data_IF_054872044758
#
_entry.id   IF_054872044758
#
_cell.length_a   1.000
_cell.length_b   1.000
_cell.length_c   1.000
_cell.angle_alpha   90.00
_cell.angle_beta   90.00
_cell.angle_gamma   90.00
#
_symmetry.space_group_name_H-M   'P 1'
#
loop_
_entity.id
_entity.type
_entity.pdbx_description
1 polymer ?
#
# COMPACT_ATOMS: atom_id res chain seq x y z
N UNK A 1 -32.59 12.36 -8.85
CA UNK A 1 -31.84 11.65 -8.51
C UNK A 1 -29.96 11.27 -8.56
N UNK A 2 -29.62 12.19 -9.96
CA UNK A 2 -28.53 11.37 -9.82
C UNK A 2 -26.92 12.48 -9.52
N UNK A 3 -27.58 13.72 -9.01
CA UNK A 3 -26.69 14.86 -8.77
C UNK A 3 -25.95 14.57 -6.95
N UNK A 4 -27.36 14.41 -6.29
CA UNK A 4 -27.00 13.64 -4.65
C UNK A 4 -26.19 12.48 -4.38
N UNK A 5 -25.92 11.66 -5.18
CA UNK A 5 -25.09 10.42 -5.49
C UNK A 5 -23.58 10.56 -5.55
N UNK A 6 -23.47 11.89 -6.86
CA UNK A 6 -22.13 12.18 -6.84
C UNK A 6 -21.33 12.64 -5.78
N UNK A 7 -22.24 13.53 -5.08
CA UNK A 7 -21.62 14.70 -4.22
C UNK A 7 -21.43 13.62 -2.65
N UNK A 8 -22.01 12.28 -2.62
CA UNK A 8 -21.78 11.34 -1.34
C UNK A 8 -20.95 10.36 -1.88
N UNK A 9 -20.23 10.59 -2.91
CA UNK A 9 -19.45 9.27 -3.49
C UNK A 9 -17.84 10.01 -3.58
N UNK A 10 -17.88 11.75 -4.12
CA UNK A 10 -16.99 12.63 -4.02
C UNK A 10 -16.38 12.89 -2.43
N UNK A 11 -17.63 12.57 -1.37
CA UNK A 11 -16.89 12.87 -0.23
C UNK A 11 -16.54 11.54 0.65
N UNK A 12 -16.93 10.25 0.27
CA UNK A 12 -16.42 9.04 0.35
C UNK A 12 -14.56 9.17 0.07
N UNK A 13 -14.89 9.19 -1.26
CA UNK A 13 -13.21 9.16 -1.35
C UNK A 13 -12.39 10.06 -0.89
N UNK A 14 -12.81 11.06 -0.65
CA UNK A 14 -12.28 12.34 0.48
C UNK A 14 -11.66 11.77 1.68
N UNK A 15 -12.69 11.23 2.22
CA UNK A 15 -12.49 10.52 3.97
C UNK A 15 -11.24 9.11 3.39
N UNK A 16 -11.57 8.41 2.71
CA UNK A 16 -10.59 7.15 2.78
C UNK A 16 -9.38 7.62 2.04
N UNK A 17 -8.85 9.13 1.26
CA UNK A 17 -7.28 9.37 1.47
C UNK A 17 -7.28 9.90 2.52
N UNK A 18 -7.96 10.73 3.10
CA UNK A 18 -7.33 11.35 4.57
C UNK A 18 -7.14 10.06 5.67
N UNK A 19 -8.28 9.11 5.61
CA UNK A 19 -7.68 8.08 6.46
C UNK A 19 -6.23 7.03 5.74
N UNK A 20 -6.12 7.01 4.53
CA UNK A 20 -4.57 6.65 4.55
C UNK A 20 -3.48 7.29 5.08
N UNK A 21 -3.53 8.81 4.47
CA UNK A 21 -2.68 9.70 5.02
C UNK A 21 -2.39 9.60 7.22
N UNK A 22 -3.56 9.68 8.06
CA UNK A 22 -3.97 9.70 8.97
C UNK A 22 -3.39 8.04 9.48
N UNK A 23 -3.64 7.19 8.77
CA UNK A 23 -2.90 5.58 9.19
C UNK A 23 -1.28 5.75 8.84
N UNK A 24 -1.16 6.45 7.94
CA UNK A 24 0.52 6.21 8.23
C UNK A 24 1.03 7.09 9.12
N UNK A 25 0.32 8.22 9.17
CA UNK A 25 1.21 9.04 10.48
C UNK A 25 1.52 8.51 11.62
N UNK A 26 0.10 7.86 12.32
CA UNK A 26 -0.41 6.67 13.10
C UNK A 26 0.95 5.80 13.76
N UNK A 27 0.96 5.03 12.09
CA UNK A 27 2.04 4.31 12.27
C UNK A 27 3.71 4.75 12.39
N UNK A 28 3.86 5.81 11.30
CA UNK A 28 5.35 6.47 12.10
C UNK A 28 5.23 7.20 13.36
N UNK A 29 3.70 7.63 14.40
CA UNK A 29 3.97 8.13 15.50
C UNK A 29 4.46 6.67 16.45
N UNK A 30 3.67 5.67 16.54
CA UNK A 30 4.29 4.46 16.62
C UNK A 30 5.51 3.62 16.84
N UNK A 31 5.90 4.09 15.67
CA UNK A 31 7.33 3.95 15.59
C UNK A 31 8.14 4.86 16.02
N UNK A 32 8.14 5.96 16.23
CA UNK A 32 9.03 6.64 16.45
C UNK A 32 9.08 7.46 18.59
N UNK A 33 7.54 6.87 18.73
CA UNK A 33 7.00 6.25 20.21
C UNK A 33 8.09 5.43 20.57
N UNK A 34 8.12 4.37 20.00
CA UNK A 34 8.82 3.18 20.44
C UNK A 34 10.16 3.29 20.66
N UNK A 35 10.49 3.87 19.26
CA UNK A 35 12.25 3.99 19.19
C UNK A 35 12.50 4.87 20.49
N UNK A 36 11.77 5.95 20.80
CA UNK A 36 12.52 6.79 22.06
C UNK A 36 12.58 5.85 23.17
N UNK A 37 11.91 4.67 23.48
CA UNK A 37 11.81 4.16 24.58
C UNK A 37 12.67 3.34 24.58
N UNK A 38 12.61 2.73 23.33
CA UNK A 38 14.38 1.91 23.00
C UNK A 38 15.46 2.23 23.33
N UNK A 39 15.54 3.67 23.13
CA UNK A 39 17.05 4.25 22.26
C UNK A 39 17.49 4.60 21.38
N UNK A 40 17.14 3.57 20.17
CA UNK A 40 17.45 3.33 19.01
C UNK A 40 16.63 2.80 18.21
N UNK A 41 16.50 3.23 16.52
CA UNK A 41 15.46 2.85 15.09
C UNK A 41 16.05 0.61 15.61
N UNK A 42 15.21 0.17 15.05
CA UNK A 42 15.09 -1.08 14.81
C UNK A 42 15.68 -0.63 13.17
N UNK A 43 16.08 -1.84 12.75
CA UNK A 43 16.76 -2.59 11.29
C UNK A 43 15.55 -2.03 10.28
N UNK A 44 14.21 -2.03 10.33
CA UNK A 44 13.35 -1.73 9.59
C UNK A 44 12.25 -1.70 9.95
N UNK A 45 10.87 -1.00 9.75
CA UNK A 45 9.60 -0.15 9.99
C UNK A 45 9.24 -1.79 10.00
N UNK A 46 9.19 -2.38 9.55
CA UNK A 46 8.73 -3.92 9.68
C UNK A 46 8.94 -4.56 10.63
N UNK A 47 10.02 -4.35 11.60
CA UNK A 47 10.55 -5.00 12.42
C UNK A 47 10.00 -4.84 14.04
N UNK A 48 9.10 -3.47 13.62
CA UNK A 48 8.08 -3.68 14.88
C UNK A 48 7.20 -4.13 15.08
N UNK A 49 6.97 -4.85 14.17
CA UNK A 49 5.74 -6.18 14.54
C UNK A 49 6.07 -6.48 15.64
N UNK A 50 7.66 -7.03 16.07
CA UNK A 50 7.48 -7.35 17.21
C UNK A 50 7.64 -6.46 18.87
N UNK A 51 7.30 -5.67 18.69
CA UNK A 51 7.09 -4.68 19.32
C UNK A 51 5.91 -4.38 19.86
N UNK A 52 5.65 -3.75 21.24
CA UNK A 52 4.23 -3.14 21.54
C UNK A 52 3.98 -1.93 20.64
N UNK A 53 4.38 -1.77 19.19
CA UNK A 53 3.77 -0.59 18.12
C UNK A 53 3.38 -1.70 17.32
N UNK A 54 3.19 -3.24 17.50
CA UNK A 54 2.57 -4.21 16.16
C UNK A 54 1.26 -4.05 16.43
N UNK A 55 0.15 -3.72 17.24
CA UNK A 55 -1.44 -3.42 16.78
C UNK A 55 -1.26 -2.42 15.52
N UNK A 56 -0.69 -1.32 15.73
CA UNK A 56 -1.12 0.35 15.35
C UNK A 56 -0.13 -0.35 13.92
N UNK A 57 1.55 -0.89 13.71
CA UNK A 57 1.58 -1.71 12.85
C UNK A 57 0.71 -2.24 11.67
N UNK A 58 0.25 -3.21 12.74
CA UNK A 58 -0.58 -4.13 11.60
C UNK A 58 -2.27 -3.75 10.90
N UNK A 59 -2.64 -2.78 11.80
CA UNK A 59 -3.93 -2.14 11.73
C UNK A 59 -3.83 -0.52 10.93
N UNK A 60 -2.41 -0.42 10.86
CA UNK A 60 -2.55 0.96 10.14
C UNK A 60 -2.14 0.50 8.22
N UNK A 61 -1.31 -0.67 8.66
CA UNK A 61 -1.24 -1.16 6.94
C UNK A 61 -2.39 -2.07 6.62
N UNK A 62 -3.67 -2.70 7.09
CA UNK A 62 -4.59 -3.29 6.64
C UNK A 62 -5.40 -2.45 6.02
N UNK A 63 -5.69 -1.04 7.23
CA UNK A 63 -6.35 -0.21 6.91
C UNK A 63 -6.35 0.69 5.94
N UNK A 64 -4.93 1.08 5.53
CA UNK A 64 -4.30 1.50 4.42
C UNK A 64 -4.79 0.39 3.15
N UNK A 65 -4.56 -0.84 3.42
CA UNK A 65 -5.04 -1.72 2.26
C UNK A 65 -6.17 -1.94 1.55
N UNK A 66 -7.22 -1.64 2.93
CA UNK A 66 -8.32 -1.97 2.33
C UNK A 66 -9.32 -0.66 2.03
N UNK A 67 -8.17 0.28 2.20
CA UNK A 67 -8.68 1.87 1.69
C UNK A 67 -8.03 2.11 0.19
N UNK A 68 -7.25 1.21 -0.25
CA UNK A 68 -6.50 1.61 -1.47
C UNK A 68 -7.42 0.41 -2.29
N UNK A 69 -7.73 -0.64 -1.96
CA UNK A 69 -8.80 -1.17 -2.65
C UNK A 69 -10.88 -0.60 -2.84
N UNK A 70 -10.67 -0.41 -1.92
CA UNK A 70 -12.30 0.52 -1.63
C UNK A 70 -12.18 2.19 -2.45
N UNK A 71 -10.95 2.57 -3.00
CA UNK A 71 -10.90 3.60 -3.55
C UNK A 71 -10.92 3.14 -5.04
N UNK A 72 -11.73 4.28 -5.84
CA UNK A 72 -11.98 4.12 -7.19
C UNK A 72 -10.82 4.61 -7.67
N UNK A 73 -9.98 4.45 -8.67
CA UNK A 73 -9.63 4.83 -9.59
C UNK A 73 -9.83 5.88 -10.69
N UNK A 74 -9.21 6.77 -11.06
CA UNK A 74 -9.40 7.99 -12.64
C UNK A 74 -9.23 7.32 -13.35
N UNK A 75 -8.80 5.98 -13.63
CA UNK A 75 -8.40 5.75 -14.81
C UNK A 75 -9.20 4.18 -14.35
N UNK A 76 -9.13 3.00 -15.41
CA UNK A 76 -9.11 1.45 -15.21
C UNK A 76 -7.92 1.23 -14.78
N UNK A 77 -6.80 1.88 -15.39
CA UNK A 77 -5.03 1.36 -14.80
C UNK A 77 -4.84 1.60 -13.67
N UNK A 78 -5.43 2.96 -13.03
CA UNK A 78 -4.97 3.31 -11.78
C UNK A 78 -5.70 2.54 -11.14
N UNK A 79 -6.82 2.19 -10.98
CA UNK A 79 -8.14 1.37 -10.10
C UNK A 79 -6.76 -0.28 -10.14
N UNK A 80 -6.94 -1.11 -10.89
CA UNK A 80 -5.98 -2.43 -10.67
C UNK A 80 -4.96 -2.01 -10.27
N UNK A 81 -3.91 -0.99 -10.11
CA UNK A 81 -2.37 -0.69 -9.58
C UNK A 81 -2.98 -0.36 -7.65
N UNK A 82 -4.34 0.25 -7.69
CA UNK A 82 -4.13 0.32 -6.28
C UNK A 82 -5.14 -0.90 -5.63
N UNK A 83 -6.01 -1.51 -6.73
CA UNK A 83 -6.57 -2.95 -5.73
C UNK A 83 -5.07 -4.16 -5.29
N UNK A 84 -3.75 -3.93 -6.75
CA UNK A 84 -2.66 -4.77 -6.08
C UNK A 84 -2.24 -4.37 -5.09
N UNK A 85 -2.05 -3.08 -5.24
CA UNK A 85 -1.31 -1.98 -3.84
C UNK A 85 -1.87 -2.35 -2.47
N UNK A 86 -3.05 -2.43 -2.56
CA UNK A 86 -3.82 -2.86 -1.54
C UNK A 86 -3.46 -4.48 -1.06
N UNK A 87 -3.99 -5.63 -2.04
CA UNK A 87 -3.35 -6.65 -1.44
C UNK A 87 -1.65 -6.85 -0.55
N UNK A 88 -0.85 -6.15 -1.50
CA UNK A 88 0.49 -6.14 -1.43
C UNK A 88 0.55 -5.87 0.25
N UNK A 89 0.09 -4.62 0.95
CA UNK A 89 -0.21 -3.70 1.80
C UNK A 89 -0.24 -4.49 2.90
N UNK A 90 -1.48 -5.60 2.45
CA UNK A 90 -2.24 -5.90 3.49
C UNK A 90 -1.34 -7.73 3.52
N UNK A 91 -0.79 -8.26 3.02
CA UNK A 91 0.27 -8.83 3.13
C UNK A 91 1.60 -8.80 4.01
N UNK A 92 2.17 -7.67 3.97
CA UNK A 92 3.10 -7.03 4.63
C UNK A 92 2.80 -6.46 5.82
N UNK A 93 1.60 -6.14 6.00
CA UNK A 93 0.68 -6.14 7.04
C UNK A 93 1.17 -7.50 8.36
N UNK A 94 0.80 -8.81 7.26
CA UNK A 94 0.69 -10.22 8.52
C UNK A 94 1.54 -10.85 7.76
N UNK A 95 2.91 -10.90 7.12
CA UNK A 95 3.71 -11.65 7.04
C UNK A 95 5.07 -10.15 7.23
N UNK A 96 5.49 -10.45 8.34
CA UNK A 96 6.67 -9.70 9.02
C UNK A 96 8.15 -9.75 8.41
N UNK A 97 9.01 -9.44 8.32
CA UNK A 97 10.30 -9.38 8.18
C UNK A 97 10.66 -10.45 9.66
N UNK A 98 11.70 -11.28 9.36
CA UNK A 98 12.97 -11.52 10.10
C UNK A 98 13.03 -10.91 11.32
N UNK A 99 13.42 -11.40 12.59
CA UNK A 99 13.26 -10.61 13.93
C UNK A 99 15.02 -10.25 14.21
N UNK A 100 15.85 -10.15 12.74
CA UNK A 100 16.81 -9.54 12.82
C UNK A 100 18.07 -10.41 12.57
N UNK A 101 19.23 -10.38 12.37
CA UNK A 101 20.28 -11.10 11.85
C UNK A 101 20.71 -12.20 13.26
N UNK A 102 20.99 -11.43 14.26
CA UNK A 102 21.09 -11.69 15.34
C UNK A 102 20.33 -12.84 16.19
N UNK A 103 19.17 -12.69 15.86
CA UNK A 103 18.02 -13.89 16.20
C UNK A 103 17.84 -14.93 15.11
N UNK A 104 18.53 -14.91 13.73
CA UNK A 104 18.69 -15.48 13.51
C UNK A 104 19.67 -16.73 13.43
N UNK A 105 20.85 -16.13 13.51
CA UNK A 105 21.75 -16.59 14.23
C UNK A 105 21.71 -17.49 15.44
N UNK A 106 21.42 -17.05 16.70
CA UNK A 106 20.58 -17.63 17.56
C UNK A 106 19.73 -19.19 17.09
N UNK A 107 19.04 -18.91 16.12
CA UNK A 107 18.26 -19.91 16.48
C UNK A 107 18.89 -21.07 15.15
N UNK A 108 20.32 -20.59 14.36
CA UNK A 108 20.57 -21.34 13.74
C UNK A 108 21.67 -22.26 14.91
N UNK A 109 22.24 -21.44 15.78
CA UNK A 109 23.18 -22.28 17.18
C UNK A 109 22.28 -23.64 17.80
N UNK A 110 21.16 -22.63 17.96
CA UNK A 110 20.49 -23.45 18.99
C UNK A 110 20.12 -24.70 18.36
N UNK A 111 20.01 -24.78 16.80
CA UNK A 111 19.51 -26.18 15.99
C UNK A 111 20.68 -26.72 15.94
N UNK A 112 21.79 -26.57 15.62
CA UNK A 112 23.33 -27.14 15.36
C UNK A 112 23.69 -27.44 16.52
N UNK A 113 23.28 -27.01 17.90
CA UNK A 113 23.99 -27.47 19.43
C UNK A 113 22.49 -28.44 19.96
N UNK A 114 21.47 -28.95 19.04
CA UNK A 114 20.55 -29.67 19.33
C UNK A 114 19.74 -29.14 20.56
N UNK A 115 19.47 -28.13 20.95
CA UNK A 115 18.81 -27.10 22.05
C UNK A 115 19.25 -26.93 23.43
N UNK A 116 20.95 -27.12 23.41
CA UNK A 116 21.94 -27.01 24.53
C UNK A 116 22.76 -26.12 24.80
N UNK A 117 22.83 -25.25 23.84
CA UNK A 117 24.05 -24.32 23.98
C UNK A 117 22.88 -23.35 25.05
N UNK A 118 23.50 -22.60 26.13
CA UNK A 118 23.15 -20.93 26.34
C UNK A 118 23.63 -20.06 25.64
N UNK A 119 22.68 -19.70 24.93
CA UNK A 119 22.92 -18.27 23.95
C UNK A 119 22.68 -16.90 24.93
N UNK A 120 23.99 -16.71 25.53
CA UNK A 120 24.25 -15.29 25.55
C UNK A 120 25.01 -14.31 25.05
N UNK A 121 24.81 -14.84 23.68
CA UNK A 121 25.16 -14.16 22.33
C UNK A 121 23.79 -13.39 21.82
N UNK A 122 23.43 -12.44 22.18
CA UNK A 122 22.12 -11.73 21.54
C UNK A 122 21.57 -10.84 22.37
N UNK A 123 20.27 -10.25 21.87
CA UNK A 123 19.66 -8.83 22.20
C UNK A 123 18.66 -9.43 23.40
N UNK A 124 18.59 -11.05 23.11
CA UNK A 124 17.48 -11.67 24.00
C UNK A 124 18.13 -12.19 24.92
N UNK A 125 17.76 -12.19 26.07
CA UNK A 125 18.25 -13.10 27.25
C UNK A 125 17.04 -14.41 27.57
N UNK A 126 17.28 -14.93 25.81
CA UNK A 126 16.18 -16.39 26.00
C UNK A 126 17.26 -17.18 25.85
N UNK A 127 17.05 -18.18 26.93
CA UNK A 127 17.72 -19.81 26.17
C UNK A 127 17.02 -20.59 24.82
N UNK A 128 18.08 -21.23 24.29
CA UNK A 128 17.90 -21.99 23.51
C UNK A 128 16.11 -22.56 23.25
N UNK A 129 15.62 -22.77 23.84
CA UNK A 129 13.69 -23.41 24.05
C UNK A 129 13.08 -22.23 23.53
N UNK A 130 13.50 -21.20 24.38
CA UNK A 130 12.87 -19.76 24.73
C UNK A 130 13.19 -19.25 22.75
N UNK A 131 14.21 -19.58 22.41
CA UNK A 131 14.19 -18.81 21.05
C UNK A 131 13.35 -20.03 20.17
N UNK A 132 13.75 -20.90 20.33
CA UNK A 132 13.15 -21.79 18.90
C UNK A 132 11.35 -21.86 19.23
N UNK A 133 10.98 -21.47 20.33
CA UNK A 133 9.39 -21.37 20.79
C UNK A 133 9.38 -20.17 20.11
N UNK A 134 9.83 -19.12 20.07
CA UNK A 134 9.50 -17.57 19.18
C UNK A 134 9.54 -17.73 17.95
N UNK A 135 10.56 -18.49 17.61
CA UNK A 135 10.19 -18.77 16.17
C UNK A 135 9.29 -19.58 15.49
N UNK A 136 8.84 -20.74 16.54
CA UNK A 136 7.93 -21.23 15.57
C UNK A 136 6.32 -20.80 16.30
N UNK A 137 6.00 -20.01 16.86
CA UNK A 137 4.67 -18.63 17.27
C UNK A 137 5.20 -17.74 15.94
N UNK A 138 6.41 -17.06 15.89
CA UNK A 138 6.49 -16.60 14.49
C UNK A 138 5.68 -17.14 13.47
N UNK A 139 6.51 -18.56 12.89
CA UNK A 139 6.05 -19.14 12.01
C UNK A 139 4.44 -19.51 11.44
N UNK A 140 3.81 -19.79 12.71
CA UNK A 140 2.37 -20.49 13.47
C UNK A 140 1.57 -19.12 13.11
N UNK A 141 2.00 -17.63 13.06
CA UNK A 141 0.88 -16.66 13.25
C UNK A 141 1.03 -15.68 11.25
N UNK A 142 2.50 -16.42 10.81
CA UNK A 142 2.04 -16.78 9.14
C UNK A 142 1.14 -17.36 8.74
N UNK A 143 1.33 -18.88 9.30
CA UNK A 143 0.69 -19.84 8.40
C UNK A 143 -1.28 -19.61 8.71
N UNK A 144 -1.44 -18.98 9.97
CA UNK A 144 -2.62 -18.36 10.63
C UNK A 144 -3.33 -17.48 9.40
N UNK A 145 -2.52 -15.92 9.48
CA UNK A 145 -2.64 -15.28 9.07
C UNK A 145 -2.93 -15.35 7.54
N UNK A 146 -2.01 -16.17 6.82
CA UNK A 146 -1.89 -15.92 5.67
C UNK A 146 -3.33 -17.10 4.71
N UNK A 147 -3.17 -18.11 6.14
CA UNK A 147 -4.83 -19.22 5.34
C UNK A 147 -6.13 -18.30 5.78
N UNK A 148 -5.97 -17.37 6.56
CA UNK A 148 -7.21 -16.19 7.04
C UNK A 148 -7.42 -15.52 5.54
N UNK A 149 -6.15 -14.88 4.87
CA UNK A 149 -6.38 -13.76 3.77
C UNK A 149 -6.56 -14.65 2.57
N UNK A 150 -6.12 -15.99 2.38
CA UNK A 150 -6.23 -16.73 1.38
C UNK A 150 -7.44 -17.46 1.43
N UNK A 151 -8.52 -17.48 2.09
CA UNK A 151 -9.51 -17.68 2.31
C UNK A 151 -10.92 -16.60 2.16
N UNK A 152 -10.58 -15.56 3.14
CA UNK A 152 -10.76 -14.10 2.33
C UNK A 152 -11.02 -14.03 1.01
N UNK A 153 -9.66 -13.80 0.43
CA UNK A 153 -9.14 -13.62 -1.36
C UNK A 153 -9.98 -14.27 -2.21
N UNK A 154 -9.54 -15.65 -1.55
CA UNK A 154 -10.66 -16.46 -2.74
C UNK A 154 -11.94 -16.27 -2.82
N UNK A 155 -12.78 -15.86 -1.45
CA UNK A 155 -14.23 -15.78 -1.43
C UNK A 155 -14.26 -14.04 -2.34
N UNK A 156 -13.53 -13.18 -2.28
CA UNK A 156 -13.57 -12.01 -2.66
C UNK A 156 -13.71 -12.41 -4.34
N UNK A 157 -12.44 -13.05 -5.11
CA UNK A 157 -12.42 -13.59 -6.23
C UNK A 157 -13.08 -14.41 -6.71
N UNK A 158 -14.05 -15.70 -6.39
CA UNK A 158 -15.69 -15.82 -6.12
C UNK A 158 -16.33 -14.68 -6.68
N UNK A 159 -16.49 -13.86 -5.68
CA UNK A 159 -17.43 -12.89 -5.58
C UNK A 159 -17.54 -12.32 -7.08
N UNK A 160 -16.35 -11.49 -7.78
CA UNK A 160 -15.56 -10.85 -8.10
C UNK A 160 -16.30 -11.60 -9.96
N UNK A 161 -15.86 -12.03 -10.03
CA UNK A 161 -16.04 -13.20 -11.10
C UNK A 161 -17.61 -13.52 -11.35
N UNK A 162 -18.32 -13.75 -10.58
CA UNK A 162 -19.66 -13.94 -10.81
C UNK A 162 -20.40 -12.59 -11.07
N UNK A 163 -19.66 -11.31 -10.53
CA UNK A 163 -19.78 -9.98 -11.13
C UNK A 163 -19.54 -9.51 -12.55
N UNK A 164 -18.25 -10.20 -12.88
CA UNK A 164 -18.06 -9.64 -14.37
C UNK A 164 -18.23 -10.70 -15.21
N UNK A 165 -19.03 -12.14 -14.66
CA UNK A 165 -19.91 -13.12 -15.77
C UNK A 165 -21.14 -12.40 -15.70
N UNK A 166 -21.96 -12.10 -14.93
CA UNK A 166 -22.93 -11.37 -15.11
C UNK A 166 -23.07 -10.17 -16.08
N UNK A 167 -21.98 -9.46 -16.52
CA UNK A 167 -21.91 -8.64 -17.55
C UNK A 167 -22.28 -6.93 -16.79
N UNK A 168 -22.42 -7.10 -15.84
CA UNK A 168 -22.71 -5.84 -14.96
C UNK A 168 -21.24 -4.95 -14.79
N UNK A 169 -20.70 -5.62 -15.50
CA UNK A 169 -18.93 -4.26 -15.89
C UNK A 169 -18.83 -3.72 -17.53
N UNK A 170 -20.05 -4.28 -17.94
CA UNK A 170 -19.95 -3.67 -19.16
C UNK A 170 -20.34 -2.59 -19.46
N UNK A 171 -19.91 -1.28 -18.98
CA UNK A 171 -19.75 -0.01 -19.27
C UNK A 171 -18.49 0.77 -19.38
N UNK A 172 -17.15 -0.39 -19.38
CA UNK A 172 -16.00 0.02 -19.68
C UNK A 172 -16.37 -0.09 -21.34
N UNK A 173 -15.63 0.92 -21.87
CA UNK A 173 -15.08 0.67 -23.41
C UNK A 173 -14.09 -0.49 -23.28
N UNK A 174 -13.98 -0.71 -24.90
CA UNK A 174 -12.97 -2.36 -25.32
C UNK A 174 -11.60 -2.39 -24.73
N UNK A 175 -10.93 -1.01 -24.32
CA UNK A 175 -9.60 -0.59 -23.53
C UNK A 175 -9.88 -1.12 -21.98
N UNK A 176 -10.95 -0.43 -21.01
CA UNK A 176 -11.24 -0.94 -19.64
C UNK A 176 -11.35 -1.95 -19.33
N UNK A 177 -11.74 -2.83 -20.73
CA UNK A 177 -12.19 -4.22 -20.44
C UNK A 177 -10.76 -5.17 -20.12
N UNK A 178 -10.01 -4.88 -21.02
CA UNK A 178 -8.53 -5.57 -20.88
C UNK A 178 -7.75 -5.44 -19.31
N UNK A 179 -7.96 -3.45 -18.96
CA UNK A 179 -7.81 -3.36 -17.59
C UNK A 179 -7.96 -4.23 -16.54
N UNK A 180 -9.87 -4.51 -16.56
CA UNK A 180 -10.27 -5.51 -15.17
C UNK A 180 -9.91 -6.60 -15.54
N UNK A 181 -10.00 -7.36 -16.91
CA UNK A 181 -9.58 -8.65 -16.75
C UNK A 181 -8.31 -8.83 -16.36
N UNK A 182 -7.38 -8.04 -17.15
CA UNK A 182 -5.46 -7.86 -16.40
C UNK A 182 -5.44 -8.32 -14.91
N UNK A 183 -6.10 -7.10 -14.44
CA UNK A 183 -6.11 -7.12 -12.91
C UNK A 183 -6.67 -8.05 -12.21
N UNK A 184 -7.52 -8.65 -12.34
CA UNK A 184 -8.35 -9.71 -11.95
C UNK A 184 -7.30 -11.10 -12.23
N UNK A 185 -6.88 -11.21 -13.53
CA UNK A 185 -5.68 -12.04 -13.86
C UNK A 185 -5.00 -12.26 -12.83
N UNK A 186 -4.11 -11.00 -12.59
CA UNK A 186 -3.08 -10.61 -11.64
C UNK A 186 -3.75 -11.33 -10.30
N UNK A 187 -4.68 -10.33 -9.98
CA UNK A 187 -4.99 -11.03 -8.40
C UNK A 187 -5.25 -12.56 -8.13
N UNK A 188 -6.22 -13.17 -8.94
CA UNK A 188 -5.58 -14.94 -9.06
C UNK A 188 -4.38 -15.00 -9.24
N UNK A 189 -3.93 -14.77 -9.81
CA UNK A 189 -2.31 -15.31 -9.54
C UNK A 189 -1.52 -15.35 -8.80
N UNK A 190 -2.02 -14.02 -7.99
CA UNK A 190 -1.20 -13.48 -6.42
C UNK A 190 -1.64 -14.60 -5.76
N UNK A 191 -2.89 -14.60 -5.60
CA UNK A 191 -3.46 -15.57 -4.81
C UNK A 191 -2.95 -17.20 -5.01
N UNK A 192 -2.87 -17.77 -6.27
CA UNK A 192 -2.43 -18.68 -6.05
C UNK A 192 -1.31 -19.00 -5.85
N UNK A 193 -0.21 -18.24 -6.45
CA UNK A 193 1.01 -17.77 -5.82
C UNK A 193 1.14 -17.93 -4.01
N UNK A 194 0.23 -16.99 -3.52
CA UNK A 194 0.13 -17.12 -1.82
C UNK A 194 -0.47 -18.68 -1.35
N UNK A 195 -1.26 -19.37 -2.07
CA UNK A 195 -1.54 -20.87 -2.31
C UNK A 195 -0.32 -21.55 -2.30
N UNK A 196 0.00 -21.76 -3.20
CA UNK A 196 1.21 -22.98 -3.29
C UNK A 196 2.53 -21.98 -2.10
N UNK A 197 2.93 -21.12 -1.71
CA UNK A 197 3.67 -20.60 -1.14
C UNK A 197 3.06 -20.88 0.34
N UNK A 198 2.53 -21.19 1.20
CA UNK A 198 1.79 -21.87 2.30
C UNK A 198 2.16 -23.09 1.78
N UNK A 199 1.52 -23.64 0.73
CA UNK A 199 1.50 -25.35 0.66
C UNK A 199 2.91 -25.96 0.36
N UNK A 200 3.70 -25.19 0.12
CA UNK A 200 4.54 -25.84 -0.63
C UNK A 200 5.72 -25.96 0.72
N UNK A 201 5.80 -24.05 1.56
CA UNK A 201 7.15 -23.84 2.54
C UNK A 201 6.32 -22.55 2.91
N UNK A 202 5.88 -22.97 4.51
CA UNK A 202 6.31 -21.34 5.02
C UNK A 202 7.06 -21.24 5.82
N UNK A 203 8.12 -21.64 5.67
CA UNK A 203 9.28 -20.99 6.00
C UNK A 203 10.23 -20.31 5.19
N UNK A 204 9.94 -20.86 3.91
CA UNK A 204 10.06 -19.96 2.38
C UNK A 204 9.64 -18.40 2.75
N UNK A 205 8.46 -18.71 2.44
CA UNK A 205 7.10 -17.43 2.68
C UNK A 205 7.34 -16.67 3.88
N UNK A 206 7.71 -16.87 5.16
CA UNK A 206 8.26 -16.34 6.49
C UNK A 206 9.40 -15.38 5.83
N UNK A 207 10.47 -16.02 5.36
CA UNK A 207 11.68 -15.72 4.65
C UNK A 207 11.72 -14.17 3.40
N UNK A 208 10.45 -14.51 2.96
CA UNK A 208 10.36 -13.66 1.70
C UNK A 208 9.44 -13.22 1.37
N UNK A 209 8.06 -13.60 1.54
CA UNK A 209 7.05 -13.10 1.16
C UNK A 209 6.76 -11.49 1.85
N UNK A 210 7.28 -11.34 2.95
CA UNK A 210 7.35 -9.29 3.87
C UNK A 210 8.20 -8.52 1.69
N UNK A 211 9.55 -9.19 1.85
CA UNK A 211 9.78 -8.41 0.50
C UNK A 211 9.33 -8.14 -0.66
N UNK A 212 8.90 -9.85 -1.35
CA UNK A 212 8.30 -9.65 -2.24
C UNK A 212 6.91 -8.82 -2.22
N UNK A 213 6.15 -8.67 -1.06
CA UNK A 213 4.94 -7.64 -0.93
C UNK A 213 5.42 -6.38 -1.06
N UNK A 214 6.63 -5.57 0.00
CA UNK A 214 6.77 -4.73 0.26
C UNK A 214 7.33 -4.05 -1.69
N UNK A 215 8.13 -4.58 -2.32
CA UNK A 215 8.36 -4.65 -3.19
C UNK A 215 7.41 -4.45 -4.54
N UNK A 216 6.81 -5.39 -4.75
CA UNK A 216 5.20 -5.00 -5.03
C UNK A 216 4.51 -4.15 -4.59
N UNK A 217 3.91 -3.65 -3.51
CA UNK A 217 3.64 -2.52 -2.76
C UNK A 217 4.14 -1.10 -3.27
N UNK A 218 5.18 -0.81 -3.64
CA UNK A 218 6.31 -0.16 -3.96
C UNK A 218 6.08 0.01 -5.50
N UNK A 219 6.40 -1.06 -6.33
CA UNK A 219 5.86 -0.56 -7.45
C UNK A 219 4.41 -0.90 -7.93
N UNK A 220 3.43 -0.78 -7.09
CA UNK A 220 1.81 -0.68 -7.49
C UNK A 220 1.66 1.15 -7.13
N UNK A 221 2.20 1.72 -6.37
CA UNK A 221 2.15 2.86 -5.92
C UNK A 221 2.98 3.69 -7.09
N UNK A 222 4.20 3.78 -7.55
CA UNK A 222 5.06 3.84 -8.55
C UNK A 222 3.79 3.91 -9.77
N UNK A 223 3.48 2.87 -10.17
CA UNK A 223 2.70 2.98 -11.54
C UNK A 223 1.35 3.41 -10.96
N UNK A 224 0.45 3.70 -10.02
CA UNK A 224 -0.22 4.52 -9.68
C UNK A 224 0.08 6.23 -9.97
N UNK A 225 0.94 6.70 -9.74
CA UNK A 225 1.46 8.12 -9.72
C UNK A 225 2.14 8.06 -11.12
N UNK A 226 2.40 7.76 -11.92
CA UNK A 226 2.35 7.40 -13.40
C UNK A 226 1.49 7.02 -14.45
N UNK A 227 -0.04 6.20 -13.68
CA UNK A 227 -0.74 6.35 -14.27
C UNK A 227 -1.52 7.69 -14.31
N UNK A 228 -1.47 8.28 -13.32
CA UNK A 228 -2.06 10.10 -13.34
C UNK A 228 -0.91 10.76 -13.78
N UNK A 229 0.47 10.62 -14.07
CA UNK A 229 0.83 11.61 -14.73
C UNK A 229 0.77 11.30 -16.25
N UNK A 230 0.23 10.62 -16.59
CA UNK A 230 -0.21 10.32 -18.20
C UNK A 230 -1.49 10.51 -18.53
N UNK A 231 -2.44 10.64 -17.48
CA UNK A 231 -3.91 11.18 -17.24
C UNK A 231 -3.73 12.59 -17.63
N UNK A 232 -2.76 12.96 -16.64
CA UNK A 232 -3.15 14.47 -16.66
C UNK A 232 -2.62 15.08 -18.35
N UNK A 233 -1.59 14.43 -18.75
CA UNK A 233 -0.93 15.26 -19.95
C UNK A 233 -1.79 15.10 -20.64
N UNK A 234 -2.58 13.98 -20.99
CA UNK A 234 -3.92 13.52 -22.19
C UNK A 234 -5.16 14.41 -22.35
N UNK A 235 -5.48 15.04 -20.60
CA UNK A 235 -6.73 16.17 -20.62
C UNK A 235 -6.12 16.93 -19.89
N UNK A 236 -5.12 17.85 -20.48
CA UNK A 236 -5.24 19.16 -20.14
C UNK A 236 -6.47 20.26 -19.43
N UNK A 237 -6.50 20.25 -18.14
CA UNK A 237 -7.93 20.81 -17.47
C UNK A 237 -7.82 21.93 -17.91
N UNK A 238 -9.28 22.74 -18.27
CA UNK A 238 -9.66 24.11 -18.49
C UNK A 238 -8.60 25.14 -17.88
N UNK A 239 -7.82 24.61 -16.47
CA UNK A 239 -7.50 25.51 -15.52
C UNK A 239 -6.35 25.95 -15.83
N UNK A 240 -5.75 26.28 -17.18
CA UNK A 240 -4.27 26.79 -17.57
C UNK A 240 -4.81 27.97 -17.05
N UNK A 241 -5.83 28.93 -16.98
CA UNK A 241 -6.49 29.96 -17.13
C UNK A 241 -5.64 30.93 -15.67
N UNK A 242 -5.27 30.39 -14.62
CA UNK A 242 -4.66 30.72 -12.88
C UNK A 242 -3.43 30.39 -13.64
N UNK A 243 -2.36 31.71 -13.73
CA UNK A 243 -1.11 31.77 -13.45
C UNK A 243 -0.64 31.80 -11.69
N UNK A 244 0.07 30.75 -11.83
CA UNK A 244 0.88 30.60 -10.16
C UNK A 244 0.52 29.61 -9.25
N UNK A 245 -0.16 28.29 -9.75
CA UNK A 245 -0.42 27.25 -9.23
C UNK A 245 0.75 25.91 -9.99
N UNK A 246 1.92 25.77 -9.76
CA UNK A 246 2.24 25.00 -9.64
C UNK A 246 1.99 23.70 -9.39
N UNK A 247 1.38 23.23 -8.38
CA UNK A 247 1.35 22.18 -7.66
C UNK A 247 0.14 21.34 -8.05
N UNK A 248 -0.46 21.78 -9.27
CA UNK A 248 -1.69 21.06 -9.93
C UNK A 248 -1.53 21.32 -11.27
N UNK A 249 -0.34 21.71 -12.25
CA UNK A 249 0.13 21.37 -13.21
C UNK A 249 0.02 20.19 -13.79
N UNK A 250 -0.13 19.55 -15.17
CA UNK A 250 0.31 18.56 -15.67
C UNK A 250 1.47 18.25 -15.61
N UNK A 251 2.44 18.87 -15.49
CA UNK A 251 4.00 19.03 -15.39
C UNK A 251 3.92 18.63 -13.96
N UNK A 252 3.90 19.23 -12.65
CA UNK A 252 4.13 18.68 -11.28
C UNK A 252 3.85 17.44 -11.39
N UNK A 253 2.54 16.46 -11.72
CA UNK A 253 2.14 15.02 -11.63
C UNK A 253 3.46 13.99 -12.22
N UNK A 254 3.94 14.62 -13.13
CA UNK A 254 5.15 13.97 -13.93
C UNK A 254 6.52 14.31 -13.02
N UNK A 255 6.84 15.62 -12.62
CA UNK A 255 7.49 15.41 -11.52
C UNK A 255 7.72 14.67 -10.62
N UNK A 256 6.56 14.85 -9.69
CA UNK A 256 6.49 13.65 -8.64
C UNK A 256 5.99 12.08 -8.91
N UNK A 257 5.65 11.89 -10.26
CA UNK A 257 6.06 10.00 -10.16
C UNK A 257 7.48 10.01 -10.76
N UNK A 258 8.35 11.42 -11.33
CA UNK A 258 10.04 11.19 -11.34
C UNK A 258 10.46 10.72 -10.20
N UNK A 259 10.15 12.42 -9.35
CA UNK A 259 10.98 12.10 -8.13
C UNK A 259 10.96 10.61 -7.43
N UNK A 260 9.67 10.47 -7.26
CA UNK A 260 9.55 9.00 -6.36
C UNK A 260 9.92 8.17 -7.60
N UNK A 261 10.11 7.66 -8.00
CA UNK A 261 10.91 6.63 -8.96
C UNK A 261 12.18 6.93 -9.13
N UNK A 262 12.87 7.87 -8.79
CA UNK A 262 14.79 8.10 -9.27
C UNK A 262 14.90 7.83 -7.32
N UNK A 263 13.98 8.29 -6.36
CA UNK A 263 14.43 8.51 -5.10
C UNK A 263 14.12 7.49 -4.25
N UNK A 264 13.21 6.16 -5.02
CA UNK A 264 12.93 4.79 -4.66
C UNK A 264 13.95 3.91 -5.09
N UNK A 265 14.72 4.80 -6.45
CA UNK A 265 15.67 3.80 -6.88
C UNK A 265 16.89 3.95 -6.31
N UNK A 266 17.01 5.23 -5.94
CA UNK A 266 18.19 5.60 -5.50
C UNK A 266 18.26 4.63 -3.71
N UNK A 267 17.43 5.06 -3.11
CA UNK A 267 16.88 4.56 -1.81
C UNK A 267 17.83 3.05 -1.53
N UNK A 268 16.91 2.02 -2.68
CA UNK A 268 17.61 0.77 -2.77
C UNK A 268 18.48 0.97 -3.23
N UNK A 269 19.26 1.22 -3.89
CA UNK A 269 20.64 1.06 -4.08
C UNK A 269 21.48 1.61 -2.82
N UNK A 270 21.05 2.32 -2.49
CA UNK A 270 21.86 2.85 -0.98
C UNK A 270 21.62 1.62 0.14
N UNK A 271 20.42 0.85 0.38
CA UNK A 271 20.03 -0.20 0.92
C UNK A 271 21.03 -1.37 0.44
N UNK A 272 21.26 -1.46 -0.44
CA UNK A 272 21.55 -2.66 -0.92
C UNK A 272 23.20 -2.88 -1.14
N UNK A 273 24.12 -1.50 -1.06
CA UNK A 273 24.89 -1.10 -0.37
C UNK A 273 25.49 -0.98 0.85
N UNK A 274 24.65 -1.40 1.84
CA UNK A 274 24.50 -1.56 3.10
C UNK A 274 24.78 0.44 3.90
N UNK A 275 24.48 1.73 2.48
CA UNK A 275 24.86 2.44 3.11
C UNK A 275 23.51 3.20 4.11
N UNK A 276 22.54 2.87 4.43
CA UNK A 276 21.22 2.71 5.05
C UNK A 276 20.68 2.13 5.34
N UNK A 277 20.15 1.74 6.21
CA UNK A 277 18.94 0.84 6.96
C UNK A 277 17.84 0.95 5.90
N UNK A 278 17.36 -0.16 5.75
CA UNK A 278 15.90 -0.76 5.18
C UNK A 278 14.91 0.65 6.32
N UNK A 279 15.06 0.75 7.80
CA UNK A 279 14.07 1.03 7.87
C UNK A 279 14.24 2.64 7.45
N UNK A 280 15.39 3.27 6.99
CA UNK A 280 15.29 4.63 6.27
C UNK A 280 14.47 4.27 4.70
N UNK A 281 14.10 3.64 4.23
CA UNK A 281 13.97 3.18 3.18
C UNK A 281 12.45 3.16 3.43
N UNK A 282 11.91 2.72 4.22
CA UNK A 282 10.92 2.32 4.32
C UNK A 282 9.74 3.53 4.43
N UNK A 283 10.93 4.34 5.77
CA UNK A 283 9.89 5.93 6.07
C UNK A 283 10.29 6.82 4.88
N UNK A 284 11.26 7.21 4.21
CA UNK A 284 11.67 7.79 2.91
C UNK A 284 10.21 7.64 1.94
N UNK A 285 9.80 6.36 1.68
CA UNK A 285 9.12 5.49 0.78
C UNK A 285 7.74 6.36 1.22
N UNK A 286 7.15 5.84 2.46
CA UNK A 286 6.06 5.93 3.01
C UNK A 286 5.58 7.90 3.42
N UNK A 287 6.85 8.84 3.33
CA UNK A 287 6.81 10.03 3.10
C UNK A 287 6.09 10.67 1.76
N UNK A 288 7.36 9.99 1.03
CA UNK A 288 6.77 10.37 -0.44
C UNK A 288 5.08 9.70 -1.10
N UNK A 289 4.87 8.92 -0.75
CA UNK A 289 3.32 8.14 -0.50
C UNK A 289 2.43 9.25 -0.05
N UNK A 290 2.61 9.60 1.50
CA UNK A 290 2.14 10.78 1.61
C UNK A 290 1.88 11.92 1.04
N UNK A 291 3.19 12.62 0.39
CA UNK A 291 3.34 13.82 -0.11
C UNK A 291 2.35 13.58 -1.74
N UNK A 292 2.40 12.46 -2.48
CA UNK A 292 1.75 12.12 -3.58
C UNK A 292 0.00 12.01 -3.20
N UNK A 293 -0.16 11.62 -2.17
CA UNK A 293 -1.78 11.68 -1.59
C UNK A 293 -2.92 13.20 -1.12
N UNK A 294 -1.63 13.69 -0.69
CA UNK A 294 -2.02 15.13 -0.18
C UNK A 294 -2.36 15.97 -1.48
N UNK A 295 -1.09 15.79 -2.16
CA UNK A 295 -1.24 16.80 -3.51
C UNK A 295 -2.27 16.16 -4.66
N UNK A 296 -2.84 15.05 -4.79
CA UNK A 296 -4.04 14.35 -5.49
C UNK A 296 -5.04 15.14 -4.86
N UNK A 297 -4.47 14.63 -3.30
CA UNK A 297 -6.27 15.38 -2.82
C UNK A 297 -6.75 16.67 -2.57
N UNK A 298 -5.59 17.51 -2.93
CA UNK A 298 -5.82 18.74 -2.93
C UNK A 298 -6.24 19.42 -4.43
N UNK A 299 -5.84 18.35 -5.54
CA UNK A 299 -6.41 18.92 -6.66
C UNK A 299 -7.37 18.16 -7.03
N UNK A 300 -7.84 17.23 -6.58
CA UNK A 300 -9.64 16.54 -7.14
C UNK A 300 -10.43 17.46 -6.21
N UNK A 301 -9.98 18.58 -4.90
CA UNK A 301 -10.66 19.08 -4.19
C UNK A 301 -11.39 20.62 -5.49
N UNK A 302 -10.10 21.06 -5.81
CA UNK A 302 -10.14 21.82 -6.80
C UNK A 302 -10.98 22.01 -8.45
N UNK A 303 -11.28 20.64 -8.53
CA UNK A 303 -11.53 20.10 -9.78
C UNK A 303 -12.80 19.74 -9.70
N UNK A 304 -13.09 19.35 -8.39
CA UNK A 304 -14.98 19.40 -8.22
C UNK A 304 -15.46 21.00 -8.07
N UNK A 305 -14.45 21.63 -7.13
CA UNK A 305 -14.96 23.28 -7.42
C UNK A 305 -15.64 24.03 -8.63
N UNK A 306 -14.56 23.40 -9.37
CA UNK A 306 -14.52 24.51 -11.03
C UNK A 306 -15.75 24.19 -11.52
N UNK A 307 -16.24 22.93 -11.20
CA UNK A 307 -17.15 22.01 -12.07
C UNK A 307 -18.55 22.80 -11.69
N UNK A 308 -18.77 22.24 -10.22
CA UNK A 308 -19.62 23.03 -9.55
C UNK A 308 -20.17 24.58 -10.29
N UNK A 309 -19.17 25.47 -9.80
CA UNK A 309 -19.33 26.66 -10.26
C UNK A 309 -19.79 27.12 -11.65
N UNK A 310 -18.75 26.13 -12.90
CA UNK A 310 -19.39 26.38 -14.37
C UNK A 310 -20.98 25.97 -14.62
N UNK A 311 -20.90 24.76 -13.40
CA UNK A 311 -22.38 24.41 -13.60
C UNK A 311 -23.32 25.26 -13.15
N UNK A 312 -23.28 26.08 -12.36
CA UNK A 312 -24.45 27.20 -11.55
C UNK A 312 -24.25 28.41 -12.33
N UNK A 313 -23.16 28.82 -13.22
CA UNK A 313 -22.54 30.12 -14.30
C UNK A 313 -23.95 29.62 -15.37
N UNK A 314 -23.40 28.25 -16.18
CA UNK A 314 -24.51 27.95 -17.09
C UNK A 314 -26.13 27.69 -16.86
N UNK A 315 -26.00 27.63 -15.43
CA UNK A 315 -27.63 27.34 -15.22
C UNK A 315 -28.56 28.79 -15.09
N UNK A 316 -27.62 29.82 -14.09
CA UNK A 316 -28.02 31.31 -14.10
C UNK A 316 -27.87 31.84 -15.59
N UNK A 317 -27.16 31.77 -16.38
CA UNK A 317 -26.93 32.07 -17.73
C UNK A 317 -28.41 31.53 -18.93
N UNK A 318 -28.47 30.42 -18.54
CA UNK A 318 -29.86 29.98 -19.12
C UNK A 318 -31.07 30.11 -18.85
N UNK A 319 -31.14 30.85 -17.37
CA UNK A 319 -32.33 31.25 -16.66
C UNK A 319 -32.73 32.61 -17.24
N UNK A 320 -31.82 33.39 -17.42
CA UNK A 320 -31.57 35.07 -17.57
C UNK A 320 -31.41 35.28 -19.24
N UNK A 321 -31.42 33.89 -20.19
CA UNK A 321 -31.98 33.64 -21.30
C UNK A 321 -33.39 33.90 -21.62
N UNK A 322 -34.22 33.37 -20.51
CA UNK A 322 -35.57 33.02 -21.03
C UNK A 322 -36.63 33.96 -20.40
N UNK A 323 -36.19 35.04 -19.96
CA UNK A 323 -37.01 36.21 -19.85
C UNK A 323 -36.61 37.40 -20.55
#
# INVERSE_FOLDING_TARGET
MPIESAGTQAKSYRYLRIAMVGLLIALAAAVFYQSSQQGSFLASVSAYYYTPAQAVFVGALIGLGASMIALQGLTDAEDQFLNLGGIFAIVVAVVPTGRGADFESAVRACRESGGTLLTHQASTNLDCPGVLALQDAGRANVENNMAALLIVGGLTLVLTAVILLKGKAAKHGTEGRWWVIGGFSAAVALWLLGLIAVAVSVDWLAGHGHYIAAGGLLLSILLVAGANAHRRQQKPTVRHARKGDVLTSPRAYTWIAIAMLVVSGVLIVLWLTNAISLFWVEILVAFLFVLFWIVQTIDLEFEAQTVTTVTTASETTRELSKD
#
